data_IF_304066915767
#
_entry.id   IF_304066915767
#
_cell.length_a   1.000
_cell.length_b   1.000
_cell.length_c   1.000
_cell.angle_alpha   90.00
_cell.angle_beta   90.00
_cell.angle_gamma   90.00
#
_symmetry.space_group_name_H-M   'P 1'
#
loop_
_entity.id
_entity.type
_entity.pdbx_description
1 polymer ?
#
# COMPACT_ATOMS: atom_id res chain seq x y z
N UNK A 1 45.41 -9.17 14.80
CA UNK A 1 43.96 -10.03 15.51
C UNK A 1 42.42 -9.28 14.79
N UNK A 2 42.09 -9.91 14.24
CA UNK A 2 41.03 -9.78 12.83
C UNK A 2 39.90 -10.79 13.71
N UNK A 3 38.60 -10.11 13.51
CA UNK A 3 37.37 -10.07 14.18
C UNK A 3 36.70 -9.68 13.57
N UNK A 4 35.94 -10.99 12.56
CA UNK A 4 34.85 -11.29 11.90
C UNK A 4 33.73 -10.07 11.30
N UNK A 5 33.48 -10.29 9.99
CA UNK A 5 32.17 -9.51 9.73
C UNK A 5 31.17 -10.51 9.91
N UNK A 6 30.44 -9.69 10.52
CA UNK A 6 28.68 -10.28 11.02
C UNK A 6 28.19 -10.29 9.47
N UNK A 7 27.91 -11.43 9.01
CA UNK A 7 27.14 -12.22 8.14
C UNK A 7 25.94 -11.93 8.32
N UNK A 8 25.22 -11.28 7.71
CA UNK A 8 23.53 -10.74 7.67
C UNK A 8 23.05 -11.26 6.82
N UNK A 9 21.64 -12.02 6.87
CA UNK A 9 20.91 -12.59 5.74
C UNK A 9 20.52 -12.05 4.86
N UNK A 10 21.00 -12.82 3.84
CA UNK A 10 20.66 -12.83 2.67
C UNK A 10 19.50 -13.79 2.27
N UNK A 11 18.38 -13.33 2.50
CA UNK A 11 16.76 -13.89 1.94
C UNK A 11 15.95 -12.61 1.77
N UNK A 12 15.88 -11.67 0.29
CA UNK A 12 14.44 -10.98 0.19
C UNK A 12 13.39 -11.98 0.19
N UNK A 13 12.24 -11.51 0.12
CA UNK A 13 10.92 -12.45 -0.57
C UNK A 13 11.25 -11.95 -1.70
N UNK A 14 11.00 -13.74 -2.14
CA UNK A 14 11.23 -13.74 -4.15
C UNK A 14 9.96 -13.11 -4.68
N UNK A 15 10.74 -12.15 -5.54
CA UNK A 15 9.83 -11.16 -6.59
C UNK A 15 9.24 -12.18 -7.64
N UNK A 16 8.13 -12.81 -7.02
CA UNK A 16 7.14 -12.71 -8.29
C UNK A 16 6.86 -11.31 -8.93
N UNK A 17 7.11 -11.70 -9.98
CA UNK A 17 6.63 -10.36 -11.30
C UNK A 17 5.61 -9.96 -10.73
N UNK A 18 5.11 -8.88 -10.06
CA UNK A 18 3.55 -8.40 -10.19
C UNK A 18 3.06 -7.73 -11.27
N UNK A 19 2.26 -9.05 -11.79
CA UNK A 19 1.07 -8.26 -13.51
C UNK A 19 0.97 -7.40 -12.99
N UNK A 20 0.66 -6.57 -14.50
CA UNK A 20 0.04 -5.25 -14.38
C UNK A 20 -0.95 -5.05 -13.80
N UNK A 21 -0.85 -3.61 -13.02
CA UNK A 21 -1.90 -2.75 -12.27
C UNK A 21 -3.45 -3.86 -11.75
N UNK A 22 -2.78 -4.63 -10.65
CA UNK A 22 -3.65 -5.00 -10.44
C UNK A 22 -5.12 -4.28 -9.86
N UNK A 23 -6.33 -4.20 -10.11
CA UNK A 23 -7.21 -3.50 -9.57
C UNK A 23 -7.51 -3.28 -7.44
N UNK A 24 -7.08 -2.59 -7.04
CA UNK A 24 -7.29 -2.83 -5.32
C UNK A 24 -8.94 -2.90 -5.15
N UNK A 25 -9.36 -3.78 -4.33
CA UNK A 25 -10.88 -4.27 -3.82
C UNK A 25 -10.91 -4.59 -2.55
N UNK A 26 -12.31 -3.88 -2.43
CA UNK A 26 -12.87 -3.96 -1.20
C UNK A 26 -14.39 -3.89 -0.76
N UNK A 27 -14.66 -4.99 0.37
CA UNK A 27 -16.29 -4.88 0.50
C UNK A 27 -16.62 -3.90 1.15
N UNK A 28 -17.87 -3.32 1.37
CA UNK A 28 -18.77 -2.09 2.01
C UNK A 28 -19.35 -3.06 2.69
N UNK A 29 -19.04 -3.08 4.17
CA UNK A 29 -19.77 -3.43 5.00
C UNK A 29 -21.48 -2.61 5.45
N UNK A 30 -22.65 -3.30 6.21
CA UNK A 30 -23.81 -2.59 6.16
C UNK A 30 -23.30 -1.90 7.63
N UNK A 31 -22.60 -2.54 8.45
CA UNK A 31 -22.56 -2.32 9.96
C UNK A 31 -20.98 -2.28 10.20
N UNK A 32 -20.76 -1.65 10.96
CA UNK A 32 -19.00 -1.57 11.29
C UNK A 32 -18.49 -2.60 11.87
N UNK A 33 -17.56 -3.85 11.32
CA UNK A 33 -17.01 -4.65 12.05
C UNK A 33 -16.09 -5.44 10.74
N UNK A 34 -15.08 -6.31 11.80
CA UNK A 34 -14.23 -7.11 10.97
C UNK A 34 -15.01 -8.33 10.27
N UNK A 35 -15.29 -8.60 8.90
CA UNK A 35 -16.35 -9.25 8.17
C UNK A 35 -16.92 -10.87 8.75
N UNK A 36 -17.41 -11.15 9.70
CA UNK A 36 -17.29 -12.71 10.17
C UNK A 36 -18.51 -12.94 8.74
N UNK A 37 -18.32 -14.39 8.15
CA UNK A 37 -19.21 -15.09 7.52
C UNK A 37 -20.61 -14.91 6.98
N UNK A 38 -21.06 -14.10 7.85
CA UNK A 38 -22.60 -13.36 7.87
C UNK A 38 -22.27 -11.79 8.14
N UNK A 39 -21.31 -11.36 7.64
CA UNK A 39 -21.72 -9.81 8.09
C UNK A 39 -22.09 -9.52 6.17
N UNK A 40 -23.35 -8.44 6.61
CA UNK A 40 -24.44 -8.27 5.51
C UNK A 40 -23.65 -7.39 4.46
N UNK A 41 -23.13 -7.64 3.27
CA UNK A 41 -22.12 -6.57 2.40
C UNK A 41 -23.68 -5.72 1.28
N UNK A 42 -23.07 -4.21 2.04
CA UNK A 42 -23.80 -3.45 0.61
C UNK A 42 -23.63 -2.83 -0.36
N UNK A 43 -21.89 -2.97 -0.68
CA UNK A 43 -21.36 -2.67 -1.76
C UNK A 43 -19.78 -3.33 -1.84
N UNK A 44 -19.07 -3.08 -2.80
CA UNK A 44 -18.21 -3.15 -3.56
C UNK A 44 -17.11 -1.63 -4.06
N UNK A 45 -16.51 -1.67 -3.21
CA UNK A 45 -15.16 -1.05 -3.65
C UNK A 45 -14.04 -1.13 -4.64
N UNK A 46 -13.97 -0.61 -6.37
CA UNK A 46 -12.75 -0.82 -6.47
C UNK A 46 -12.07 0.23 -6.62
N UNK A 47 -10.74 0.25 -6.50
CA UNK A 47 -9.65 1.92 -6.54
C UNK A 47 -8.50 0.92 -7.63
N UNK A 48 -8.02 1.79 -8.21
CA UNK A 48 -6.74 2.32 -8.91
C UNK A 48 -6.01 3.56 -8.57
N UNK A 49 -4.82 3.29 -8.01
CA UNK A 49 -3.44 4.67 -8.11
C UNK A 49 -2.68 4.41 -9.22
N UNK A 50 -2.92 5.69 -9.73
CA UNK A 50 -2.00 6.04 -11.10
C UNK A 50 -0.72 6.67 -10.40
N UNK A 51 0.16 6.21 -11.50
CA UNK A 51 1.69 6.68 -11.03
C UNK A 51 2.62 7.47 -12.05
N UNK A 52 3.12 8.65 -11.33
CA UNK A 52 4.35 8.95 -12.09
C UNK A 52 5.46 8.06 -12.66
N UNK A 53 6.50 8.61 -13.65
CA UNK A 53 7.49 7.69 -14.00
C UNK A 53 8.30 7.43 -13.10
N UNK A 54 8.45 8.16 -11.80
CA UNK A 54 9.04 8.24 -10.41
C UNK A 54 8.90 7.30 -9.17
N UNK A 55 7.27 6.87 -9.88
CA UNK A 55 6.60 6.02 -9.32
C UNK A 55 5.79 6.74 -8.36
N UNK A 56 5.61 8.28 -7.79
CA UNK A 56 4.73 8.96 -6.66
C UNK A 56 3.25 8.65 -7.54
N UNK A 57 2.63 8.67 -6.48
CA UNK A 57 1.15 8.78 -6.71
C UNK A 57 0.56 10.33 -7.37
N UNK A 58 0.17 10.29 -8.64
CA UNK A 58 -0.67 11.58 -8.97
C UNK A 58 -2.15 11.29 -8.98
N UNK A 59 -2.90 9.88 -8.90
CA UNK A 59 -4.05 10.24 -9.17
C UNK A 59 -4.93 8.59 -8.32
N UNK A 60 -5.83 9.24 -7.79
CA UNK A 60 -6.85 7.73 -6.79
C UNK A 60 -7.79 8.20 -8.25
N UNK A 61 -8.49 6.68 -8.77
CA UNK A 61 -9.53 6.59 -9.23
C UNK A 61 -10.21 5.05 -8.35
N UNK A 62 -11.54 5.31 -8.52
CA UNK A 62 -12.60 4.28 -8.37
C UNK A 62 -13.47 4.19 -9.06
N UNK A 63 -13.93 2.75 -8.64
CA UNK A 63 -16.12 2.54 -9.01
C UNK A 63 -16.50 1.92 -7.77
N UNK A 64 -17.92 2.19 -7.57
CA UNK A 64 -18.66 1.83 -6.48
C UNK A 64 -19.10 0.90 -7.15
N UNK A 65 -20.09 -0.21 -6.67
CA UNK A 65 -20.88 -0.91 -6.91
C UNK A 65 -21.91 -1.01 -5.61
N UNK A 66 -23.51 -1.12 -5.96
CA UNK A 66 -24.90 -0.66 -4.89
C UNK A 66 -25.65 -1.37 -5.11
N UNK A 67 -26.68 -1.76 -4.83
CA UNK A 67 -27.72 -2.00 -5.51
C UNK A 67 -28.27 -2.37 -6.75
N UNK A 68 -26.90 -3.03 -7.59
CA UNK A 68 -27.02 -3.66 -8.57
C UNK A 68 -26.37 -2.49 -9.95
N UNK A 69 -25.93 -1.52 -9.58
CA UNK A 69 -25.49 -0.74 -10.59
C UNK A 69 -24.12 -0.35 -10.21
N UNK A 70 -22.82 0.07 -10.98
CA UNK A 70 -21.92 0.55 -10.75
C UNK A 70 -21.58 2.04 -10.86
N UNK A 71 -21.13 2.75 -10.51
CA UNK A 71 -20.51 4.33 -10.41
C UNK A 71 -19.07 4.03 -10.15
N UNK A 72 -19.18 6.25 -10.31
CA UNK A 72 -18.30 6.18 -10.13
C UNK A 72 -17.68 6.72 -9.00
N UNK A 73 -16.64 6.36 -8.18
CA UNK A 73 -16.75 5.80 -7.21
C UNK A 73 -15.37 7.38 -6.35
N UNK A 74 -14.75 7.91 -7.36
CA UNK A 74 -13.33 8.74 -7.00
C UNK A 74 -13.29 9.47 -5.48
N UNK A 75 -15.04 10.17 -5.51
CA UNK A 75 -15.19 11.07 -4.52
C UNK A 75 -15.33 10.58 -3.44
N UNK A 76 -16.10 9.31 -3.24
CA UNK A 76 -16.01 8.36 -1.93
C UNK A 76 -15.07 7.66 -1.31
N UNK A 77 -14.32 7.01 -2.36
CA UNK A 77 -12.70 7.19 -1.96
C UNK A 77 -11.78 7.81 -1.52
N UNK A 78 -12.02 9.00 -2.06
CA UNK A 78 -10.96 10.62 -0.87
C UNK A 78 -11.83 10.67 0.45
N UNK A 79 -12.94 10.53 0.53
CA UNK A 79 -13.85 10.71 2.00
C UNK A 79 -13.75 9.58 2.77
N UNK A 80 -13.37 8.39 2.45
CA UNK A 80 -13.00 7.10 2.95
C UNK A 80 -11.77 7.35 3.89
N UNK A 81 -10.71 7.85 2.60
CA UNK A 81 -9.08 8.51 3.57
C UNK A 81 -9.70 9.38 4.84
N UNK A 82 -10.52 10.33 5.02
CA UNK A 82 -10.67 11.17 6.26
C UNK A 82 -12.05 10.88 6.93
N UNK A 83 -12.81 10.27 6.74
CA UNK A 83 -14.20 9.50 7.75
C UNK A 83 -13.76 8.34 8.20
N UNK A 84 -13.72 8.40 9.62
CA UNK A 84 -13.30 7.08 10.50
C UNK A 84 -14.71 5.98 10.08
N UNK A 85 -16.14 6.60 10.06
CA UNK A 85 -17.31 5.75 10.40
C UNK A 85 -16.71 4.74 8.78
N UNK A 86 -16.83 5.90 7.75
CA UNK A 86 -16.31 5.29 6.33
C UNK A 86 -15.43 3.77 6.62
N UNK A 87 -14.41 4.02 6.55
CA UNK A 87 -13.23 3.10 7.22
C UNK A 87 -13.90 2.00 7.74
N UNK A 88 -14.25 1.73 8.83
CA UNK A 88 -14.65 0.87 10.06
C UNK A 88 -15.64 -0.05 9.04
N UNK A 89 -16.23 0.17 7.85
CA UNK A 89 -17.31 -0.79 6.84
C UNK A 89 -16.57 -0.98 6.21
N UNK A 90 -15.14 -0.89 5.80
CA UNK A 90 -14.37 -1.40 4.97
C UNK A 90 -13.32 -2.38 5.07
N UNK A 91 -13.39 -3.49 4.66
CA UNK A 91 -13.06 -4.75 4.35
C UNK A 91 -12.41 -4.98 3.34
N UNK A 92 -10.48 -5.00 3.39
CA UNK A 92 -9.87 -5.06 2.05
C UNK A 92 -10.29 -6.63 1.76
N UNK A 93 -10.13 -6.97 0.02
CA UNK A 93 -10.61 -8.16 -0.06
C UNK A 93 -9.76 -8.20 -1.57
N UNK A 94 -9.71 -9.82 -1.92
CA UNK A 94 -9.11 -10.19 -3.24
C UNK A 94 -10.38 -10.16 -4.04
N UNK A 95 -9.96 -10.35 -5.47
CA UNK A 95 -11.25 -10.07 -6.24
C UNK A 95 -11.68 -11.68 -6.73
N UNK A 96 -11.38 -12.47 -5.98
CA UNK A 96 -11.75 -14.13 -5.96
C UNK A 96 -13.17 -14.11 -5.00
N UNK A 97 -12.58 -13.47 -3.78
CA UNK A 97 -13.71 -12.82 -2.53
C UNK A 97 -15.11 -12.02 -2.88
N UNK A 98 -14.46 -10.92 -3.52
CA UNK A 98 -15.17 -9.97 -4.46
C UNK A 98 -16.43 -10.67 -5.45
N UNK A 99 -15.68 -11.05 -6.19
CA UNK A 99 -16.49 -12.28 -7.02
C UNK A 99 -17.25 -12.90 -6.49
N UNK A 100 -17.31 -13.89 -5.40
CA UNK A 100 -18.25 -14.45 -4.66
C UNK A 100 -18.96 -13.80 -4.48
N UNK A 101 -19.23 -13.00 -3.91
CA UNK A 101 -19.56 -11.81 -2.97
C UNK A 101 -20.75 -10.93 -4.26
N UNK A 102 -19.91 -11.11 -5.39
CA UNK A 102 -20.91 -10.08 -6.84
C UNK A 102 -21.80 -11.10 -7.08
N UNK A 103 -21.63 -11.92 -7.60
CA UNK A 103 -22.24 -13.52 -7.44
C UNK A 103 -23.76 -14.22 -6.53
N UNK A 104 -23.31 -13.17 -5.48
CA UNK A 104 -24.54 -13.78 -4.44
C UNK A 104 -25.43 -12.85 -4.89
N UNK A 105 -25.45 -11.49 -5.20
CA UNK A 105 -26.01 -10.34 -5.18
C UNK A 105 -26.71 -9.78 -6.54
N UNK A 106 -25.72 -10.44 -7.15
CA UNK A 106 -26.29 -9.88 -8.98
C UNK A 106 -26.38 -11.35 -9.60
N UNK A 107 -26.57 -11.29 -10.75
CA UNK A 107 -27.01 -12.09 -12.21
C UNK A 107 -25.84 -12.75 -12.95
N UNK A 108 -24.68 -12.27 -12.32
CA UNK A 108 -23.18 -13.06 -13.64
C UNK A 108 -22.11 -12.57 -12.86
N UNK A 109 -21.25 -12.66 -13.26
CA UNK A 109 -19.65 -12.58 -13.23
C UNK A 109 -19.48 -11.44 -12.77
N UNK A 110 -18.26 -11.19 -11.83
CA UNK A 110 -17.84 -10.20 -11.97
C UNK A 110 -16.77 -9.29 -13.03
N UNK A 111 -17.31 -8.13 -13.57
CA UNK A 111 -17.14 -7.34 -14.67
C UNK A 111 -15.20 -7.76 -14.77
N UNK A 112 -14.54 -7.87 -16.10
CA UNK A 112 -13.28 -7.57 -15.98
C UNK A 112 -12.72 -6.23 -15.79
N UNK A 113 -11.37 -6.32 -15.43
CA UNK A 113 -10.99 -4.72 -14.69
C UNK A 113 -11.17 -3.98 -15.71
N UNK A 114 -10.87 -4.03 -17.06
CA UNK A 114 -10.78 -3.14 -17.95
C UNK A 114 -12.12 -2.49 -18.22
N UNK A 115 -13.16 -3.10 -17.97
CA UNK A 115 -14.63 -2.89 -17.50
C UNK A 115 -15.55 -2.06 -16.64
N UNK A 116 -14.37 -2.59 -15.63
CA UNK A 116 -14.49 -1.58 -14.52
C UNK A 116 -14.02 -0.17 -14.32
N UNK A 117 -12.57 -0.42 -14.97
CA UNK A 117 -12.20 1.20 -15.18
C UNK A 117 -13.06 1.90 -16.27
N UNK A 118 -14.00 1.61 -16.95
CA UNK A 118 -14.95 2.32 -17.79
C UNK A 118 -16.16 3.12 -16.98
N UNK A 119 -16.25 2.57 -15.64
CA UNK A 119 -16.65 3.18 -14.70
C UNK A 119 -16.19 4.12 -13.83
N UNK A 120 -14.74 4.57 -13.84
CA UNK A 120 -14.09 5.97 -13.54
C UNK A 120 -14.56 7.00 -14.13
N UNK A 121 -14.71 7.71 -13.39
CA UNK A 121 -15.49 9.15 -13.89
C UNK A 121 -14.29 9.53 -14.57
N UNK A 122 -14.27 10.59 -15.73
CA UNK A 122 -13.10 11.59 -16.51
C UNK A 122 -13.08 12.47 -15.42
N UNK A 123 -12.08 11.47 -14.10
CA UNK A 123 -12.03 12.47 -13.27
C UNK A 123 -10.45 13.74 -13.44
N UNK A 124 -10.63 14.81 -12.90
CA UNK A 124 -9.42 15.82 -13.06
C UNK A 124 -8.54 15.28 -12.01
N UNK A 125 -7.26 15.58 -13.18
CA UNK A 125 -5.88 14.81 -12.34
C UNK A 125 -4.95 15.59 -11.43
N UNK A 126 -6.16 16.90 -11.41
CA UNK A 126 -5.30 18.13 -10.20
C UNK A 126 -5.57 18.13 -8.75
N UNK A 127 -5.97 16.89 -8.25
CA UNK A 127 -5.79 16.71 -6.37
C UNK A 127 -4.74 15.91 -6.07
N UNK A 128 -3.74 15.83 -6.46
CA UNK A 128 -2.88 15.11 -6.04
C UNK A 128 -1.63 16.38 -5.69
N UNK A 129 -1.67 17.04 -4.24
CA UNK A 129 -0.25 18.03 -4.74
C UNK A 129 1.17 17.41 -5.18
N UNK A 130 1.92 18.18 -5.85
CA UNK A 130 3.03 17.57 -6.32
C UNK A 130 4.23 16.77 -5.28
N UNK A 131 4.91 16.11 -5.50
CA UNK A 131 5.70 15.40 -4.59
C UNK A 131 6.65 16.70 -3.71
N UNK A 132 6.37 16.31 -2.06
CA UNK A 132 7.23 16.84 -1.87
C UNK A 132 8.76 16.49 -1.62
N UNK A 133 9.23 17.45 -2.85
CA UNK A 133 10.86 17.13 -2.70
C UNK A 133 12.00 17.75 -1.54
N UNK A 134 12.28 17.03 -0.89
CA UNK A 134 12.72 17.64 0.87
C UNK A 134 14.49 17.92 0.40
N UNK A 135 14.79 17.64 -1.09
CA UNK A 135 15.55 18.25 -1.17
C UNK A 135 16.41 16.37 -1.96
N UNK A 136 17.48 16.91 -2.75
CA UNK A 136 18.66 15.86 -3.29
C UNK A 136 19.13 15.43 -1.63
N UNK A 137 18.54 13.88 -1.26
CA UNK A 137 19.40 12.95 -0.31
C UNK A 137 20.71 12.93 -1.10
N UNK A 138 21.93 13.31 -0.44
CA UNK A 138 23.07 12.95 -0.71
C UNK A 138 23.41 11.39 -1.13
N UNK A 139 23.83 11.05 -2.05
CA UNK A 139 23.72 9.46 -2.30
C UNK A 139 24.70 8.84 -1.05
N UNK A 140 24.48 7.71 -0.64
CA UNK A 140 24.90 7.08 0.06
C UNK A 140 26.08 6.48 -0.10
N UNK A 141 27.39 6.24 0.61
CA UNK A 141 28.63 6.17 0.39
C UNK A 141 28.68 4.67 -0.50
N UNK A 142 29.15 4.69 -2.03
CA UNK A 142 29.09 3.66 -2.84
C UNK A 142 27.76 3.92 -3.92
N UNK A 143 27.26 4.56 -3.82
CA UNK A 143 25.84 4.89 -4.78
C UNK A 143 26.13 6.03 -5.68
N UNK A 144 25.33 5.80 -6.74
CA UNK A 144 24.81 6.90 -7.75
C UNK A 144 24.10 8.04 -7.39
N UNK A 145 22.68 7.42 -6.65
CA UNK A 145 21.89 7.85 -6.35
C UNK A 145 21.00 7.66 -5.07
N UNK A 146 20.22 8.02 -4.34
CA UNK A 146 19.81 7.62 -3.14
C UNK A 146 17.77 8.34 -3.73
N UNK A 147 17.07 7.89 -3.57
CA UNK A 147 15.65 8.23 -3.44
C UNK A 147 15.36 7.78 -2.18
N UNK A 148 14.07 8.51 -1.56
CA UNK A 148 12.99 8.30 -0.65
C UNK A 148 11.92 8.23 -0.77
N UNK A 149 11.40 7.31 -0.26
CA UNK A 149 9.39 7.02 -0.15
C UNK A 149 8.84 7.05 0.45
N UNK A 150 7.65 7.72 0.88
CA UNK A 150 6.61 7.35 1.92
C UNK A 150 5.26 7.17 0.95
N UNK A 151 5.06 5.51 1.71
CA UNK A 151 3.49 5.00 1.49
C UNK A 151 2.99 5.47 2.68
N UNK A 152 1.53 6.34 2.58
CA UNK A 152 1.15 6.56 3.75
C UNK A 152 -0.05 5.72 3.85
N UNK A 153 -0.72 5.16 5.16
CA UNK A 153 -1.78 4.34 4.84
C UNK A 153 -2.55 5.05 6.25
N UNK A 154 -4.01 4.74 5.78
CA UNK A 154 -5.03 5.06 6.92
C UNK A 154 -5.34 3.74 7.37
N UNK A 155 -6.17 3.68 8.25
CA UNK A 155 -6.58 2.47 9.00
C UNK A 155 -5.67 2.03 10.29
N UNK A 156 -5.58 1.31 11.26
CA UNK A 156 -5.15 0.80 12.19
C UNK A 156 -4.92 -0.45 12.07
N UNK A 157 -4.03 -1.22 12.04
CA UNK A 157 -2.92 -2.73 12.23
C UNK A 157 -3.58 -3.05 13.55
N UNK A 158 -4.52 -4.25 13.48
CA UNK A 158 -4.48 -4.89 14.33
C UNK A 158 -2.93 -5.69 15.23
N UNK A 159 -2.84 -6.03 16.22
CA UNK A 159 -2.02 -7.39 16.37
C UNK A 159 -1.03 -8.10 15.61
N UNK A 160 -2.22 -9.09 15.48
CA UNK A 160 -2.09 -9.87 14.65
C UNK A 160 -1.19 -9.18 13.09
N UNK A 161 -2.06 -8.49 12.23
CA UNK A 161 -1.39 -7.85 11.05
C UNK A 161 -0.86 -7.30 11.11
N UNK A 162 -0.10 -6.76 12.77
CA UNK A 162 1.39 -6.04 12.63
C UNK A 162 2.55 -7.05 12.68
N UNK A 163 2.26 -8.58 13.41
CA UNK A 163 2.98 -9.76 13.30
C UNK A 163 3.23 -10.17 12.27
N UNK A 164 2.23 -10.35 11.53
CA UNK A 164 2.33 -10.46 9.98
C UNK A 164 3.00 -9.92 8.98
N UNK A 165 2.78 -8.40 9.33
CA UNK A 165 3.72 -7.78 8.15
C UNK A 165 5.23 -7.75 8.84
N UNK A 166 5.73 -7.38 9.84
CA UNK A 166 7.26 -7.75 10.65
C UNK A 166 7.62 -9.30 9.79
N UNK A 167 6.65 -10.03 10.52
CA UNK A 167 7.30 -11.39 9.75
C UNK A 167 7.60 -11.54 8.43
N UNK A 168 6.56 -11.29 7.67
CA UNK A 168 6.37 -11.63 5.91
C UNK A 168 7.45 -10.47 5.38
N UNK A 169 7.96 -9.57 5.62
CA UNK A 169 8.93 -8.58 5.39
C UNK A 169 9.96 -8.75 5.80
N UNK A 170 10.30 -9.87 6.80
CA UNK A 170 11.68 -10.16 7.53
C UNK A 170 12.17 -8.84 8.40
N UNK A 171 11.70 -8.26 8.86
CA UNK A 171 11.80 -6.75 9.78
C UNK A 171 12.76 -7.36 11.21
N UNK A 172 13.34 -6.71 11.39
CA UNK A 172 14.38 -6.27 12.78
C UNK A 172 13.07 -5.44 13.27
N UNK A 173 12.73 -6.35 14.39
CA UNK A 173 11.34 -4.91 15.43
C UNK A 173 12.07 -4.35 16.36
N UNK A 174 11.64 -3.32 16.64
CA UNK A 174 12.27 -2.73 17.25
C UNK A 174 12.24 -2.90 18.98
N UNK A 175 13.03 -2.47 20.08
CA UNK A 175 13.03 -3.44 21.45
C UNK A 175 11.98 -2.95 22.16
N UNK A 176 11.24 -1.95 21.69
CA UNK A 176 10.21 -1.55 22.57
C UNK A 176 8.77 -1.11 21.85
N UNK A 177 8.19 -2.38 20.49
CA UNK A 177 7.29 -1.97 19.77
C UNK A 177 5.87 -1.82 20.16
N UNK A 178 5.67 -2.18 21.74
CA UNK A 178 4.75 -2.45 21.99
C UNK A 178 3.90 -0.73 22.99
N UNK A 179 5.30 0.03 22.84
CA UNK A 179 4.91 1.33 23.21
C UNK A 179 4.40 2.49 22.53
N UNK A 180 3.19 2.70 22.13
CA UNK A 180 2.74 3.72 21.40
C UNK A 180 3.62 5.35 21.19
N UNK A 181 4.86 5.45 21.80
CA UNK A 181 5.91 6.54 21.78
C UNK A 181 6.77 5.47 20.88
N UNK A 182 6.96 4.78 20.19
CA UNK A 182 7.65 3.72 19.69
C UNK A 182 7.28 3.96 17.96
N UNK A 183 7.87 5.17 17.47
CA UNK A 183 7.27 5.62 15.94
C UNK A 183 7.80 4.71 15.31
N UNK A 184 8.82 4.16 15.32
CA UNK A 184 9.46 2.85 13.80
C UNK A 184 9.89 1.49 14.86
N UNK A 185 8.74 0.94 14.24
CA UNK A 185 7.92 -0.64 14.83
C UNK A 185 9.18 -1.88 13.92
N UNK A 186 9.23 -1.46 13.19
CA UNK A 186 11.04 -2.60 12.19
C UNK A 186 10.93 -1.67 11.44
N UNK A 187 12.53 -2.54 11.06
CA UNK A 187 13.01 -1.97 9.66
C UNK A 187 13.53 -3.56 8.59
N UNK A 188 13.73 -3.31 7.57
CA UNK A 188 13.72 -4.37 6.61
C UNK A 188 14.63 -3.96 5.37
N UNK A 189 15.73 -4.54 5.02
CA UNK A 189 16.69 -4.42 3.94
C UNK A 189 16.55 -5.46 2.80
N UNK A 190 17.01 -4.75 1.67
CA UNK A 190 16.84 -6.21 0.26
C UNK A 190 18.10 -5.56 0.02
N UNK A 191 19.05 -6.34 -0.83
CA UNK A 191 20.37 -6.09 -1.69
C UNK A 191 19.69 -6.69 -3.26
N UNK A 192 19.50 -6.38 -4.05
CA UNK A 192 19.43 -6.66 -5.28
C UNK A 192 19.93 -6.01 -6.42
N UNK A 193 20.83 -7.18 -6.66
CA UNK A 193 22.37 -6.89 -7.42
C UNK A 193 22.81 -5.48 -6.83
N UNK A 194 23.05 -4.21 -7.40
CA UNK A 194 24.00 -3.54 -6.70
C UNK A 194 23.55 -2.48 -6.29
N UNK A 195 22.12 -2.79 -5.93
CA UNK A 195 20.85 -1.64 -5.88
C UNK A 195 20.55 -1.95 -3.63
N UNK A 196 20.37 -1.23 -3.43
CA UNK A 196 19.97 -1.54 -1.66
C UNK A 196 18.94 -0.86 -1.41
N UNK A 197 17.75 -1.64 -1.10
CA UNK A 197 16.52 -0.74 -0.53
C UNK A 197 16.55 -1.22 1.26
N UNK A 198 16.22 -0.21 1.78
CA UNK A 198 15.77 -0.21 3.18
C UNK A 198 14.39 0.13 3.43
N UNK A 199 13.30 -0.31 4.08
CA UNK A 199 12.40 0.58 4.93
C UNK A 199 11.95 0.08 6.24
N UNK A 200 11.77 0.99 6.85
CA UNK A 200 10.87 1.47 7.93
C UNK A 200 9.46 1.58 7.58
N UNK A 201 8.83 0.69 9.28
CA UNK A 201 7.34 0.61 9.32
C UNK A 201 7.34 1.63 10.77
N UNK A 202 6.24 3.03 10.47
CA UNK A 202 6.23 3.99 11.77
C UNK A 202 4.58 4.11 11.96
N UNK A 203 4.46 4.18 13.09
CA UNK A 203 3.05 4.94 13.42
C UNK A 203 3.44 6.39 13.26
N UNK A 204 2.17 6.78 12.58
CA UNK A 204 2.20 8.32 12.35
C UNK A 204 0.92 8.99 13.10
N UNK A 205 1.50 10.07 13.45
CA UNK A 205 0.56 11.06 13.85
C UNK A 205 -0.02 9.71 15.71
N UNK A 206 -1.20 10.57 16.49
CA UNK A 206 -1.74 9.68 17.82
C UNK A 206 -2.04 8.40 17.67
N UNK A 207 -1.76 7.65 16.68
CA UNK A 207 -1.60 5.89 16.16
C UNK A 207 -3.09 6.06 14.65
N UNK A 208 -3.06 7.02 14.25
CA UNK A 208 -4.23 7.13 13.45
C UNK A 208 -3.76 6.55 11.95
N UNK A 209 -2.74 6.67 12.06
CA UNK A 209 -1.95 6.18 10.28
C UNK A 209 -0.60 5.80 10.85
N UNK A 210 -0.42 4.89 9.63
CA UNK A 210 1.07 4.50 9.30
C UNK A 210 1.51 4.80 7.95
N UNK A 211 2.58 4.27 7.99
CA UNK A 211 3.59 5.19 6.80
C UNK A 211 4.71 3.50 6.73
N UNK A 212 5.18 3.45 5.43
CA UNK A 212 6.47 2.86 5.35
C UNK A 212 7.21 3.67 4.40
N UNK A 213 8.48 4.42 5.06
CA UNK A 213 9.44 4.83 4.65
C UNK A 213 10.85 4.19 4.01
N UNK A 214 10.49 3.90 2.60
CA UNK A 214 11.46 3.42 1.57
C UNK A 214 12.78 4.10 1.22
N UNK A 215 13.91 3.91 1.42
CA UNK A 215 15.09 4.59 0.90
C UNK A 215 15.65 2.92 -0.15
N UNK A 216 15.84 3.77 -1.37
CA UNK A 216 16.64 3.11 -2.18
C UNK A 216 18.08 4.22 -2.50
N UNK A 217 19.16 2.67 -2.36
CA UNK A 217 20.14 3.55 -3.03
C UNK A 217 20.75 2.28 -4.10
N UNK A 218 20.68 2.85 -5.30
CA UNK A 218 21.18 2.63 -6.58
C UNK A 218 22.24 3.41 -7.19
N UNK A 219 22.89 1.97 -7.48
CA UNK A 219 24.41 1.47 -8.24
C UNK A 219 24.45 2.53 -8.95
N UNK A 220 23.14 2.81 -10.03
CA UNK A 220 23.72 3.49 -11.64
C UNK A 220 22.09 4.81 -11.48
N UNK A 221 23.02 5.74 -11.27
CA UNK A 221 21.52 7.00 -11.55
C UNK A 221 20.80 6.80 -12.54
N UNK A 222 19.48 6.76 -12.17
CA UNK A 222 18.48 6.52 -13.11
C UNK A 222 17.87 5.08 -13.73
N UNK A 223 18.61 4.00 -12.99
CA UNK A 223 18.11 2.58 -12.94
C UNK A 223 17.10 2.29 -11.81
N UNK A 224 15.72 2.96 -11.84
CA UNK A 224 14.90 2.44 -11.05
C UNK A 224 13.77 2.17 -11.16
N UNK A 225 14.09 0.82 -12.21
CA UNK A 225 12.39 -0.03 -12.10
C UNK A 225 12.21 -1.16 -11.19
N UNK A 226 13.63 -1.07 -10.03
CA UNK A 226 12.60 -1.85 -9.13
C UNK A 226 12.07 -1.30 -7.82
N UNK A 227 11.99 0.26 -8.00
CA UNK A 227 11.40 0.51 -7.06
C UNK A 227 9.90 0.82 -7.19
N UNK A 228 8.92 0.90 -8.13
CA UNK A 228 7.80 0.97 -8.75
C UNK A 228 7.45 -0.43 -8.18
N UNK A 229 8.07 -1.64 -8.82
CA UNK A 229 7.62 -3.01 -8.21
C UNK A 229 7.57 -2.95 -6.81
N UNK A 230 8.59 -2.72 -5.85
CA UNK A 230 8.97 -2.89 -4.68
C UNK A 230 7.55 -2.44 -3.87
N UNK A 231 7.80 -0.85 -3.85
CA UNK A 231 6.41 -0.28 -3.43
C UNK A 231 4.57 -0.60 -3.84
N UNK A 232 4.71 -1.68 -4.61
CA UNK A 232 3.56 -1.67 -4.77
C UNK A 232 3.68 -3.50 -4.21
N UNK A 233 4.67 -4.00 -3.72
CA UNK A 233 4.57 -5.26 -3.12
C UNK A 233 4.28 -5.15 -1.36
N UNK A 234 4.97 -3.68 -1.20
CA UNK A 234 5.01 -3.44 0.27
C UNK A 234 3.07 -2.33 0.36
N UNK A 235 2.86 -1.89 -0.63
CA UNK A 235 1.47 -1.64 -0.49
C UNK A 235 0.37 -2.79 -0.59
N UNK A 236 0.78 -3.87 -1.38
CA UNK A 236 -0.54 -4.94 -1.19
C UNK A 236 -0.01 -5.73 0.07
N UNK A 237 1.01 -5.78 0.60
CA UNK A 237 1.46 -6.54 1.54
C UNK A 237 0.59 -6.30 3.01
N UNK A 238 0.78 -4.54 2.97
CA UNK A 238 0.08 -3.88 4.34
C UNK A 238 -1.05 -3.77 3.90
N UNK A 239 -2.02 -3.87 2.47
CA UNK A 239 -3.53 -4.01 2.41
C UNK A 239 -3.84 -5.65 2.90
N UNK A 240 -3.55 -6.05 2.78
CA UNK A 240 -3.65 -7.94 3.20
C UNK A 240 -3.89 -8.34 4.83
N UNK A 241 -2.79 -7.23 5.29
CA UNK A 241 -3.19 -6.69 7.01
C UNK A 241 -4.30 -5.37 7.25
N UNK A 242 -5.13 -4.71 6.12
CA UNK A 242 -5.90 -3.97 6.49
C UNK A 242 -5.93 -2.41 6.32
N UNK A 243 -4.61 -2.48 6.24
CA UNK A 243 -4.36 -0.74 5.67
C UNK A 243 -4.98 -0.38 4.41
N UNK A 244 -5.08 0.78 4.67
CA UNK A 244 -5.61 1.66 3.33
C UNK A 244 -4.49 2.29 2.65
N UNK A 245 -4.15 2.09 2.16
CA UNK A 245 -3.18 3.28 0.86
C UNK A 245 -3.99 4.43 0.48
N UNK A 246 -3.03 5.94 0.93
CA UNK A 246 -3.66 7.11 1.10
C UNK A 246 -2.44 7.54 -0.31
N UNK A 247 -1.56 7.97 -0.20
CA UNK A 247 -0.83 8.13 -1.72
C UNK A 247 1.02 7.34 -1.09
N UNK A 248 1.19 7.69 -2.15
CA UNK A 248 3.20 7.26 -2.20
C UNK A 248 3.63 8.44 -3.09
N UNK A 249 4.35 9.19 -2.07
CA UNK A 249 5.18 10.27 -2.52
C UNK A 249 6.53 10.44 -2.30
N UNK A 250 7.01 10.85 -3.29
CA UNK A 250 8.81 10.54 -3.35
C UNK A 250 9.31 11.89 -2.50
N UNK A 251 10.26 12.01 -1.43
CA UNK A 251 11.09 12.85 -1.07
C UNK A 251 12.28 13.46 -1.62
N UNK A 252 13.09 12.67 -2.64
CA UNK A 252 14.41 12.49 -3.37
C UNK A 252 14.28 12.19 -4.11
#
# INVERSE_FOLDING_TARGET
MTTDLHRFGDAGPAFASPSQRSLDYYLILSEPGRAPSSAKVDGILVEEFEFAEDSSTIALRGAGWTAGEWWDATSFSRRLRTEEELRRRLVTARRDRVEHVYRRFGTGELPAETTLRSYFGVGDSSVFSPPLRLGLAEAGDGFDETRVYRILFTNDLSRDGLAALLDGWRMTVAEDVSRPATRVVGSARLRVADDLFTWDLRRVGPGVAWAVDLTANLAVAGAGERVGPLLRVLTAAARDQGLIPVTIDRFS
#
